data_IF_358271215352
#
_entry.id   IF_358271215352
#
_cell.length_a   1.000
_cell.length_b   1.000
_cell.length_c   1.000
_cell.angle_alpha   90.00
_cell.angle_beta   90.00
_cell.angle_gamma   90.00
#
_symmetry.space_group_name_H-M   'P 1'
#
loop_
_entity.id
_entity.type
_entity.pdbx_description
1 polymer ?
#
# COMPACT_ATOMS: atom_id res chain seq x y z
N UNK A 1 -38.72 4.71 -4.08
CA UNK A 1 -37.98 5.43 -4.86
C UNK A 1 -36.89 4.14 -4.90
N UNK A 2 -37.03 4.18 -5.99
CA UNK A 2 -35.46 2.86 -6.31
C UNK A 2 -34.65 3.98 -7.03
N UNK A 3 -33.89 3.56 -6.23
CA UNK A 3 -31.74 4.61 -6.56
C UNK A 3 -30.81 3.53 -6.72
N UNK A 4 -30.10 3.98 -7.75
CA UNK A 4 -29.05 3.12 -8.11
C UNK A 4 -27.60 4.00 -7.44
N UNK A 5 -26.50 3.01 -6.96
CA UNK A 5 -25.27 3.66 -6.34
C UNK A 5 -24.21 2.45 -7.26
N UNK A 6 -23.02 3.41 -7.67
CA UNK A 6 -22.11 2.95 -8.12
C UNK A 6 -21.35 2.13 -7.10
N UNK A 7 -21.02 1.42 -7.24
CA UNK A 7 -20.03 0.54 -6.25
C UNK A 7 -18.38 0.45 -6.36
N UNK A 8 -17.86 0.45 -5.84
CA UNK A 8 -16.13 0.43 -6.32
C UNK A 8 -16.07 -1.41 -6.48
N UNK A 9 -15.43 -2.05 -7.32
CA UNK A 9 -14.90 -3.52 -7.37
C UNK A 9 -13.76 -3.56 -6.42
N UNK A 10 -13.95 -4.42 -5.81
CA UNK A 10 -12.57 -5.14 -4.72
C UNK A 10 -12.38 -6.52 -5.05
N UNK A 11 -11.31 -7.01 -5.25
CA UNK A 11 -11.01 -8.28 -5.34
C UNK A 11 -9.73 -8.63 -4.46
N UNK A 12 -9.63 -9.52 -4.64
CA UNK A 12 -8.43 -10.69 -3.45
C UNK A 12 -7.04 -10.37 -4.53
N UNK A 13 -5.98 -9.94 -3.91
CA UNK A 13 -5.01 -9.58 -4.38
C UNK A 13 -3.64 -10.52 -3.50
N UNK A 14 -2.95 -10.86 -3.54
CA UNK A 14 -2.05 -11.92 -3.01
C UNK A 14 -0.70 -11.38 -3.35
N UNK A 15 -0.22 -11.12 -2.39
CA UNK A 15 1.19 -10.15 -2.34
C UNK A 15 2.47 -11.47 -2.38
N UNK A 16 3.03 -11.83 -3.45
CA UNK A 16 4.33 -12.52 -3.12
C UNK A 16 5.51 -12.14 -3.26
N UNK A 17 6.35 -12.61 -3.04
CA UNK A 17 7.54 -11.98 -2.65
C UNK A 17 8.32 -13.56 -2.62
N UNK A 18 9.36 -13.13 -3.75
CA UNK A 18 10.34 -14.35 -3.93
C UNK A 18 9.40 -15.95 -3.94
N UNK A 19 8.40 -15.78 -4.63
CA UNK A 19 7.59 -17.26 -4.51
C UNK A 19 6.89 -17.48 -3.65
N UNK A 20 6.41 -16.45 -2.65
CA UNK A 20 5.62 -16.89 -1.12
C UNK A 20 4.94 -15.87 -0.94
N UNK A 21 3.68 -16.39 -1.05
CA UNK A 21 2.61 -15.29 -0.71
C UNK A 21 3.09 -14.82 0.78
N UNK A 22 2.62 -13.75 1.47
CA UNK A 22 3.07 -12.83 2.05
C UNK A 22 2.01 -12.42 3.42
N UNK A 23 1.00 -11.82 2.21
CA UNK A 23 -0.47 -11.44 2.32
C UNK A 23 -1.72 -12.06 1.28
N UNK A 24 -3.05 -11.50 1.69
CA UNK A 24 -3.89 -11.11 0.73
C UNK A 24 -4.46 -10.44 1.07
N UNK A 25 -5.09 -9.05 0.46
CA UNK A 25 -5.73 -7.88 0.27
C UNK A 25 -6.73 -7.76 -0.43
N UNK A 26 -7.87 -6.93 0.21
CA UNK A 26 -8.63 -6.76 -0.82
C UNK A 26 -8.36 -5.32 -1.58
N UNK A 27 -8.31 -5.05 -2.84
CA UNK A 27 -7.63 -3.90 -3.17
C UNK A 27 -8.65 -3.55 -4.91
N UNK A 28 -9.02 -2.41 -4.88
CA UNK A 28 -9.63 -2.46 -6.40
C UNK A 28 -8.85 -2.18 -7.55
N UNK A 29 -9.74 -3.14 -8.42
CA UNK A 29 -8.04 -3.84 -9.70
C UNK A 29 -7.49 -2.47 -10.26
N UNK A 30 -6.53 -1.37 -9.86
CA UNK A 30 -6.28 -1.02 -10.18
C UNK A 30 -4.78 -0.09 -10.08
N UNK A 31 -3.94 0.06 -10.77
CA UNK A 31 -2.64 -0.08 -10.18
C UNK A 31 -2.28 -0.63 -9.38
N UNK A 32 -2.14 -2.19 -9.69
CA UNK A 32 -1.65 -3.10 -8.74
C UNK A 32 0.07 -2.65 -8.54
N UNK A 33 0.86 -2.18 -9.55
CA UNK A 33 2.32 -2.33 -9.51
C UNK A 33 2.32 -1.41 -8.75
N UNK A 34 1.86 -0.25 -8.48
CA UNK A 34 1.86 0.82 -7.06
C UNK A 34 1.21 0.48 -5.87
N UNK A 35 0.28 -0.29 -6.41
CA UNK A 35 0.00 -0.95 -5.07
C UNK A 35 0.84 -2.12 -4.03
N UNK A 36 1.53 -2.94 -5.13
CA UNK A 36 2.59 -3.44 -4.68
C UNK A 36 3.98 -3.04 -3.91
N UNK A 37 4.69 -2.30 -4.74
CA UNK A 37 5.63 -1.12 -4.39
C UNK A 37 5.44 -0.23 -2.88
N UNK A 38 4.52 0.45 -2.84
CA UNK A 38 3.81 1.12 -2.02
C UNK A 38 3.83 0.30 -0.51
N UNK A 39 2.93 -1.03 -0.52
CA UNK A 39 2.64 -1.97 0.47
C UNK A 39 4.23 -2.59 0.75
N UNK A 40 5.87 -2.67 0.01
CA UNK A 40 6.99 -2.75 0.01
C UNK A 40 7.92 -2.02 0.96
N UNK A 41 7.67 -0.84 0.12
CA UNK A 41 7.81 0.58 0.62
C UNK A 41 7.34 0.95 2.27
N UNK A 42 6.68 0.95 2.36
CA UNK A 42 5.06 0.82 3.95
C UNK A 42 5.77 -0.27 4.94
N UNK A 43 6.22 -1.49 4.57
CA UNK A 43 6.64 -2.75 5.64
C UNK A 43 8.10 -2.68 5.82
N UNK A 44 9.05 -1.39 5.07
CA UNK A 44 10.49 -1.40 4.89
C UNK A 44 10.71 -2.78 4.25
N UNK A 45 10.50 -3.33 3.41
CA UNK A 45 10.81 -4.18 3.26
C UNK A 45 12.21 -4.15 2.08
N UNK A 46 12.37 -2.94 1.29
CA UNK A 46 13.43 -2.39 0.46
C UNK A 46 12.65 -2.11 -0.58
N UNK A 47 14.28 -2.00 -1.54
CA UNK A 47 13.54 -1.65 -2.80
C UNK A 47 12.33 -2.97 -3.87
N UNK A 48 12.06 -2.85 -4.71
CA UNK A 48 11.76 -4.00 -5.65
C UNK A 48 12.47 -3.68 -6.82
N UNK A 49 12.82 -4.68 -7.22
CA UNK A 49 13.47 -4.76 -8.74
C UNK A 49 12.08 -4.66 -9.71
N UNK A 50 11.24 -5.42 -9.89
CA UNK A 50 10.46 -5.62 -10.35
C UNK A 50 9.13 -6.36 -10.24
N UNK A 51 7.72 -5.82 -10.73
CA UNK A 51 6.19 -6.33 -10.00
C UNK A 51 5.41 -6.55 -11.26
N UNK A 52 5.42 -8.06 -10.91
CA UNK A 52 4.50 -9.22 -12.50
C UNK A 52 3.63 -9.17 -11.93
N UNK A 53 2.50 -8.69 -12.46
CA UNK A 53 0.56 -8.74 -12.37
C UNK A 53 0.15 -10.12 -12.98
N UNK A 54 -0.44 -11.27 -12.30
CA UNK A 54 -0.90 -12.58 -12.67
C UNK A 54 -2.20 -12.46 -12.84
N UNK A 55 -3.04 -12.52 -13.99
CA UNK A 55 -4.59 -12.55 -13.48
C UNK A 55 -5.34 -14.02 -12.93
N UNK A 56 -5.79 -14.25 -11.82
CA UNK A 56 -6.35 -15.53 -11.53
C UNK A 56 -7.74 -15.44 -11.62
N UNK A 57 -8.72 -16.33 -11.62
CA UNK A 57 -10.19 -16.11 -11.81
C UNK A 57 -10.88 -15.48 -10.04
N UNK A 58 -9.95 -15.95 -9.38
CA UNK A 58 -10.26 -15.06 -8.02
C UNK A 58 -9.75 -13.82 -7.84
N UNK A 59 -9.16 -13.28 -8.36
CA UNK A 59 -8.53 -11.65 -8.08
C UNK A 59 -7.21 -12.17 -9.18
N UNK A 60 -5.99 -11.47 -8.00
CA UNK A 60 -4.66 -11.15 -8.64
C UNK A 60 -3.50 -11.57 -7.79
N UNK A 61 -2.24 -11.65 -8.66
CA UNK A 61 -1.13 -12.23 -7.82
C UNK A 61 -0.14 -10.83 -8.09
N UNK A 62 0.29 -10.54 -6.99
CA UNK A 62 1.79 -9.36 -7.41
C UNK A 62 2.59 -10.03 -6.92
N UNK A 63 3.96 -10.52 -8.20
CA UNK A 63 4.88 -11.18 -7.91
C UNK A 63 6.26 -10.01 -7.81
N UNK A 64 6.22 -9.78 -6.53
CA UNK A 64 7.37 -8.97 -5.87
C UNK A 64 8.54 -9.59 -6.33
N UNK A 65 9.91 -8.95 -6.94
CA UNK A 65 11.07 -9.80 -7.27
C UNK A 65 12.22 -8.91 -6.49
N UNK A 66 12.69 -8.86 -5.55
CA UNK A 66 13.71 -8.20 -4.37
C UNK A 66 15.41 -8.61 -5.09
N UNK A 67 16.11 -7.40 -4.67
CA UNK A 67 17.64 -7.96 -4.79
C UNK A 67 17.79 -9.00 -3.73
N UNK A 68 18.65 -10.01 -3.66
CA UNK A 68 19.28 -11.10 -3.21
C UNK A 68 19.30 -10.86 -2.25
N UNK A 69 20.17 -9.77 -1.32
CA UNK A 69 20.85 -9.03 -0.15
C UNK A 69 19.59 -8.98 0.87
N UNK A 70 18.20 -8.31 0.01
CA UNK A 70 16.60 -8.39 0.77
C UNK A 70 15.81 -9.52 1.08
N UNK A 71 15.87 -10.57 0.27
CA UNK A 71 15.10 -11.75 0.25
C UNK A 71 15.43 -12.23 1.57
N UNK A 72 16.31 -12.24 2.21
CA UNK A 72 17.00 -13.17 3.54
C UNK A 72 16.46 -12.33 4.98
N UNK A 73 16.43 -10.99 4.99
CA UNK A 73 15.67 -9.88 5.48
C UNK A 73 13.86 -10.20 5.51
N UNK A 74 13.05 -10.73 4.59
CA UNK A 74 11.85 -10.87 4.44
C UNK A 74 11.56 -12.29 5.27
N UNK A 75 12.64 -13.18 4.65
CA UNK A 75 12.50 -14.24 5.42
C UNK A 75 12.42 -14.20 7.02
N UNK A 76 13.36 -13.37 7.70
CA UNK A 76 12.91 -13.23 9.11
C UNK A 76 11.14 -12.41 9.50
N UNK A 77 10.96 -11.75 8.29
CA UNK A 77 10.06 -10.75 8.93
C UNK A 77 8.78 -11.42 8.47
N UNK A 78 8.34 -13.11 8.76
CA UNK A 78 6.74 -13.65 8.47
C UNK A 78 6.19 -12.60 9.28
N UNK A 79 5.11 -12.28 8.99
CA UNK A 79 3.63 -11.88 9.27
C UNK A 79 2.69 -13.26 8.80
N UNK A 80 2.27 -13.44 9.88
CA UNK A 80 0.76 -14.50 9.93
C UNK A 80 -0.28 -13.46 10.15
N UNK A 81 -0.75 -12.81 8.85
CA UNK A 81 -1.28 -11.88 8.62
C UNK A 81 -2.83 -12.15 8.29
N UNK A 82 -3.39 -12.97 10.06
CA UNK A 82 -4.91 -13.23 10.02
C UNK A 82 -5.41 -12.72 11.01
N UNK A 83 -5.85 -11.54 10.71
CA UNK A 83 -6.29 -10.97 11.42
C UNK A 83 -6.99 -9.24 11.25
N UNK A 84 -7.53 -8.42 11.89
CA UNK A 84 -7.79 -6.60 11.51
C UNK A 84 -6.53 -6.17 11.95
N UNK A 85 -6.64 -5.44 10.66
CA UNK A 85 -5.22 -4.63 11.04
C UNK A 85 -5.60 -3.35 11.18
N UNK A 86 -5.35 -2.56 12.47
CA UNK A 86 -5.73 -1.49 12.86
C UNK A 86 -4.44 -0.66 13.05
N UNK A 87 -3.43 -0.66 14.03
CA UNK A 87 -1.82 0.18 13.95
C UNK A 87 -0.96 -0.28 13.43
N UNK A 88 -0.96 -1.92 12.59
CA UNK A 88 0.07 -2.80 12.08
C UNK A 88 0.65 -2.84 12.73
N UNK A 89 0.65 -3.45 14.42
CA UNK A 89 1.53 -3.74 14.64
C UNK A 89 1.04 -5.67 15.65
N UNK A 90 -0.43 -5.48 14.79
CA UNK A 90 -0.65 -7.25 15.26
C UNK A 90 0.13 -8.43 14.35
N UNK A 91 0.10 -9.18 15.17
CA UNK A 91 1.39 -10.42 14.63
C UNK A 91 2.81 -10.37 14.32
N UNK A 92 3.11 -9.07 14.82
CA UNK A 92 4.55 -8.92 15.59
C UNK A 92 5.39 -10.06 16.44
N UNK A 93 6.28 -10.47 16.17
CA UNK A 93 6.26 -11.31 17.35
C UNK A 93 7.81 -11.05 18.44
N UNK A 94 8.02 -9.79 18.03
CA UNK A 94 8.87 -8.98 19.12
C UNK A 94 8.99 -7.42 19.17
N UNK A 95 9.27 -7.09 20.58
CA UNK A 95 9.22 -5.52 20.36
C UNK A 95 10.25 -4.85 19.46
N UNK A 96 11.18 -5.91 19.09
CA UNK A 96 12.44 -5.10 18.17
C UNK A 96 12.14 -4.81 16.57
N UNK A 97 10.99 -5.96 16.31
CA UNK A 97 10.44 -5.30 14.89
C UNK A 97 9.52 -4.42 14.90
N UNK A 98 8.18 -4.68 15.91
CA UNK A 98 7.59 -3.29 16.20
C UNK A 98 8.21 -2.02 16.13
N UNK A 99 9.57 -1.76 17.07
CA UNK A 99 10.04 -0.59 16.54
C UNK A 99 11.27 -0.53 15.66
N UNK A 100 10.69 0.05 14.49
CA UNK A 100 12.35 0.23 13.26
C UNK A 100 13.31 1.28 13.27
N UNK A 101 14.13 0.68 13.39
CA UNK A 101 15.13 2.38 12.97
C UNK A 101 14.44 2.57 11.69
N UNK A 102 14.42 4.01 11.60
CA UNK A 102 13.90 5.13 10.50
C UNK A 102 15.08 6.07 10.40
N UNK A 103 15.22 5.99 9.35
CA UNK A 103 15.88 6.68 8.77
C UNK A 103 15.77 8.29 8.74
N UNK A 104 16.93 8.99 9.20
CA UNK A 104 16.25 10.65 9.41
C UNK A 104 15.84 11.53 8.21
N UNK A 105 14.79 12.20 8.28
CA UNK A 105 14.73 12.92 7.28
C UNK A 105 15.41 13.85 7.34
N UNK A 106 16.15 14.04 6.26
CA UNK A 106 17.03 15.14 5.66
C UNK A 106 16.43 16.35 4.67
N UNK A 107 14.91 16.08 4.97
CA UNK A 107 14.43 17.42 3.38
C UNK A 107 14.42 18.84 4.64
N UNK A 108 14.71 20.11 4.20
CA UNK A 108 14.03 21.17 4.85
C UNK A 108 13.11 21.58 4.25
N UNK A 109 12.19 21.32 3.28
CA UNK A 109 10.55 21.17 3.34
C UNK A 109 10.08 22.11 4.72
N UNK A 110 9.65 22.71 4.32
CA UNK A 110 8.80 23.70 5.51
C UNK A 110 7.51 23.63 4.16
N UNK A 111 6.29 23.68 5.43
CA UNK A 111 4.85 23.58 4.93
C UNK A 111 4.28 24.40 5.47
N UNK A 112 3.40 25.51 4.83
CA UNK A 112 2.47 26.57 5.56
C UNK A 112 0.96 25.54 5.84
N UNK A 113 0.26 25.91 7.41
CA UNK A 113 -0.80 25.83 7.11
C UNK A 113 -1.58 25.88 5.43
N UNK A 114 -1.92 26.73 4.91
CA UNK A 114 -1.91 26.89 3.32
C UNK A 114 -1.77 25.80 2.50
N UNK A 115 -0.76 25.52 2.57
CA UNK A 115 -0.05 24.77 1.53
C UNK A 115 -0.75 22.88 1.57
N UNK A 116 -0.83 22.71 2.78
CA UNK A 116 -1.80 21.47 3.43
C UNK A 116 -3.60 21.92 2.96
N UNK A 117 -3.50 22.65 2.96
CA UNK A 117 -5.47 23.56 2.47
C UNK A 117 -5.31 23.44 1.56
N UNK A 118 -4.41 23.69 0.85
CA UNK A 118 -4.39 23.39 -0.99
C UNK A 118 -4.12 22.32 -1.24
N UNK A 119 -3.41 20.85 -0.71
CA UNK A 119 -3.25 19.49 -1.06
C UNK A 119 -4.17 19.04 -0.68
N UNK A 120 -4.84 19.48 0.64
CA UNK A 120 -6.26 18.66 0.53
C UNK A 120 -7.63 19.14 -0.01
N UNK A 121 -7.53 20.33 -0.92
CA UNK A 121 -8.29 20.74 -1.91
C UNK A 121 -8.19 20.08 -3.49
N UNK A 122 -6.92 19.49 -3.71
CA UNK A 122 -6.54 19.00 -4.64
C UNK A 122 -6.76 17.39 -4.61
N UNK A 123 -6.70 17.11 -3.60
CA UNK A 123 -6.89 15.32 -3.04
C UNK A 123 -8.35 15.21 -4.09
N UNK A 124 -9.29 15.84 -3.48
CA UNK A 124 -10.62 15.66 -4.02
C UNK A 124 -11.10 15.39 -6.05
N UNK A 125 -10.22 16.29 -6.39
CA UNK A 125 -10.35 16.31 -7.84
C UNK A 125 -9.25 15.51 -8.45
N UNK A 126 -8.26 14.35 -7.82
CA UNK A 126 -8.05 13.40 -8.13
C UNK A 126 -8.70 11.64 -7.94
N UNK A 127 -9.54 12.06 -6.80
CA UNK A 127 -10.16 10.87 -6.54
C UNK A 127 -11.40 10.33 -7.15
N UNK A 128 -11.31 10.21 -8.83
CA UNK A 128 -12.25 9.76 -9.72
C UNK A 128 -13.98 9.16 -9.58
N UNK A 129 -12.72 7.95 -8.47
CA UNK A 129 -13.77 6.49 -8.13
C UNK A 129 -14.25 7.10 -6.71
N UNK A 130 -13.66 7.89 -5.88
CA UNK A 130 -14.50 8.28 -4.85
C UNK A 130 -16.04 9.20 -5.01
N UNK A 131 -15.43 9.60 -6.09
CA UNK A 131 -16.29 11.01 -6.21
C UNK A 131 -17.60 10.52 -6.82
N UNK A 132 -17.59 9.51 -7.12
CA UNK A 132 -18.75 7.69 -7.95
C UNK A 132 -19.37 7.00 -6.44
N UNK A 133 -18.25 6.97 -6.13
CA UNK A 133 -18.68 5.81 -4.92
C UNK A 133 -19.11 6.51 -3.32
N UNK A 134 -17.83 6.90 -3.17
CA UNK A 134 -17.87 7.45 -1.91
C UNK A 134 -17.44 6.11 -1.14
N UNK A 135 -16.74 5.28 -1.38
CA UNK A 135 -16.38 3.96 -0.61
C UNK A 135 -14.86 3.48 -1.00
N UNK A 136 -14.44 4.54 -1.47
CA UNK A 136 -12.39 4.27 -1.03
C UNK A 136 -11.91 5.13 -0.65
N UNK A 137 -10.52 4.74 -0.68
CA UNK A 137 -9.70 5.93 -0.27
C UNK A 137 -8.35 6.28 -0.86
N UNK A 138 -7.91 7.23 -1.21
CA UNK A 138 -7.14 7.91 -1.72
C UNK A 138 -5.66 8.67 -0.83
N UNK A 139 -4.44 8.66 -1.68
CA UNK A 139 -3.75 9.57 -1.09
C UNK A 139 -2.71 10.27 -2.09
N UNK A 140 -2.35 11.48 -2.36
CA UNK A 140 -1.95 12.25 -3.42
C UNK A 140 -0.44 12.68 -2.58
N UNK A 141 0.76 12.89 -3.74
CA UNK A 141 1.74 13.99 -3.24
C UNK A 141 1.77 15.06 -3.94
N UNK A 142 1.98 15.72 -2.81
CA UNK A 142 1.78 17.66 -3.18
C UNK A 142 3.28 17.82 -3.35
N UNK A 143 3.71 19.07 -4.55
CA UNK A 143 4.89 19.74 -4.44
C UNK A 143 4.68 20.77 -3.99
N UNK A 144 4.68 21.61 -2.97
CA UNK A 144 4.79 23.00 -2.72
C UNK A 144 5.70 24.02 -3.98
N UNK A 145 5.30 25.07 -4.26
CA UNK A 145 5.77 25.67 -5.64
C UNK A 145 6.58 26.29 -5.13
#
# INVERSE_FOLDING_TARGET
VEATRALPEEVPVALVYIGTTQAVRMATPCDLIDFGRGVTRTEGWGEIDSVDVVAHPNGFELQMWLPEAQANTLSLRRRSMAGPVGCGLCVIDSLDQAVRDVAPVTSDLALSPADVARAMGGLRSGQVLDNKTHAVHGAVFFVPN
#
